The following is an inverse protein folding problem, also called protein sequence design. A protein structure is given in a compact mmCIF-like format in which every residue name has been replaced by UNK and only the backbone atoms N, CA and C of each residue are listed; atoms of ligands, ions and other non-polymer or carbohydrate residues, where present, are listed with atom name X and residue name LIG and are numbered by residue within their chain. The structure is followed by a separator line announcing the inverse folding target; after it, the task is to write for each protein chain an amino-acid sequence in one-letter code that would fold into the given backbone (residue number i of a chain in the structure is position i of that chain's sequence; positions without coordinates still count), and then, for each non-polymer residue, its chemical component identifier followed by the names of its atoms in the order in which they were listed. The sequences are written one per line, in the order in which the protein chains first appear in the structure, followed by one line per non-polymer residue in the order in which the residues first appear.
data_IF_622374611820
#
_entry.id   IF_622374611820
#
_cell.length_a   1.000
_cell.length_b   1.000
_cell.length_c   1.000
_cell.angle_alpha   90.00
_cell.angle_beta   90.00
_cell.angle_gamma   90.00
#
_symmetry.space_group_name_H-M   'P 1'
#
loop_
_entity.id
_entity.type
_entity.pdbx_description
1 polymer ?
#
# COMPACT_ATOMS: atom_id res chain seq x y z
N UNK A 1 20.45 33.16 3.33
CA UNK A 1 20.95 32.42 4.23
C UNK A 1 20.58 31.23 4.98
N UNK A 2 19.55 30.92 4.07
CA UNK A 2 18.23 29.78 4.48
C UNK A 2 18.60 28.49 4.10
N UNK A 3 19.68 27.65 2.96
CA UNK A 3 19.59 26.41 2.87
C UNK A 3 19.90 25.84 3.43
N UNK A 4 21.03 26.23 4.55
CA UNK A 4 21.79 25.69 5.61
C UNK A 4 21.13 24.59 6.24
N UNK A 5 20.33 25.47 7.12
CA UNK A 5 19.56 25.27 8.00
C UNK A 5 18.48 23.35 7.48
N UNK A 6 18.24 23.26 6.22
CA UNK A 6 17.42 22.35 6.27
C UNK A 6 17.66 21.44 5.86
N UNK A 7 19.70 21.19 5.48
CA UNK A 7 20.28 20.11 4.71
C UNK A 7 21.02 19.28 6.39
N UNK A 8 21.15 20.19 7.56
CA UNK A 8 21.15 19.98 8.92
C UNK A 8 20.54 18.68 9.59
N UNK A 9 18.94 19.26 9.24
CA UNK A 9 17.87 18.18 9.58
C UNK A 9 18.08 16.88 9.02
N UNK A 10 18.03 16.63 7.67
CA UNK A 10 18.29 15.65 6.76
C UNK A 10 19.27 15.07 7.31
N UNK A 11 20.38 15.70 7.50
CA UNK A 11 21.73 14.82 7.97
C UNK A 11 22.08 13.84 9.27
N UNK A 12 21.25 14.99 10.22
CA UNK A 12 21.24 13.93 11.21
C UNK A 12 20.68 13.23 11.81
N UNK A 13 19.38 12.59 10.47
CA UNK A 13 18.63 11.48 10.97
C UNK A 13 19.32 10.18 10.27
N UNK A 14 20.32 10.27 9.41
CA UNK A 14 21.56 9.24 8.89
C UNK A 14 22.57 8.74 9.66
N UNK A 15 22.40 9.04 11.16
CA UNK A 15 23.23 8.20 11.91
C UNK A 15 22.43 8.01 13.10
N UNK A 16 21.88 6.60 13.45
CA UNK A 16 21.82 5.18 14.20
C UNK A 16 21.12 4.84 13.52
N UNK A 17 21.77 3.77 13.78
CA UNK A 17 20.80 2.12 13.47
C UNK A 17 19.98 1.78 14.30
N UNK A 18 18.66 1.83 14.38
CA UNK A 18 17.43 0.73 14.74
C UNK A 18 16.15 1.45 13.79
N UNK A 19 15.95 0.39 13.85
CA UNK A 19 14.60 0.57 13.40
C UNK A 19 13.52 1.66 13.39
N UNK A 20 12.86 2.80 12.67
CA UNK A 20 12.12 3.37 12.93
C UNK A 20 11.03 3.60 13.80
N UNK A 21 11.11 3.06 14.82
CA UNK A 21 9.75 3.07 15.89
C UNK A 21 9.47 4.64 15.92
N UNK A 22 8.11 4.81 15.04
CA UNK A 22 7.20 6.12 14.81
C UNK A 22 6.52 5.68 16.00
N UNK A 23 6.75 7.03 17.35
CA UNK A 23 5.51 6.89 18.02
C UNK A 23 4.09 7.13 17.84
N UNK A 24 2.93 6.38 17.70
CA UNK A 24 1.63 6.75 17.44
C UNK A 24 1.31 7.86 18.12
N UNK A 25 0.26 8.29 17.44
CA UNK A 25 0.28 9.71 18.22
C UNK A 25 -1.25 9.16 18.56
N UNK A 26 -1.73 9.71 19.68
CA UNK A 26 -2.29 9.51 20.72
C UNK A 26 -4.05 9.38 20.78
N UNK A 27 -4.47 9.76 19.12
CA UNK A 27 -5.91 10.02 19.23
C UNK A 27 -6.44 9.22 17.50
N UNK A 28 -5.63 7.93 16.93
CA UNK A 28 -6.48 7.25 16.16
C UNK A 28 -6.80 6.31 17.04
N UNK A 29 -7.85 5.48 17.17
CA UNK A 29 -8.33 4.32 17.47
C UNK A 29 -8.01 3.32 15.90
N UNK A 30 -7.02 2.69 15.73
CA UNK A 30 -6.10 1.77 14.67
C UNK A 30 -7.71 1.70 14.11
N UNK A 31 -6.99 1.36 12.94
CA UNK A 31 -8.69 1.59 11.59
C UNK A 31 -9.03 -0.09 12.36
N UNK A 32 -10.48 -0.88 12.08
CA UNK A 32 -11.06 -1.77 12.28
C UNK A 32 -10.26 -3.02 11.54
N UNK A 33 -9.59 -2.12 9.60
CA UNK A 33 -8.97 -3.16 9.22
C UNK A 33 -7.27 -3.34 9.26
N UNK A 34 -6.78 -2.42 10.41
CA UNK A 34 -5.52 -2.68 10.37
C UNK A 34 -5.21 -3.77 11.84
N UNK A 35 -6.50 -4.30 12.29
CA UNK A 35 -6.43 -5.23 13.40
C UNK A 35 -5.88 -5.86 13.44
N UNK A 36 -4.79 -6.81 13.91
CA UNK A 36 -4.33 -8.45 13.44
C UNK A 36 -4.51 -9.16 14.60
N UNK A 37 -4.59 -10.53 14.51
CA UNK A 37 -5.01 -11.08 15.61
C UNK A 37 -3.67 -12.37 15.36
N UNK A 38 -2.71 -11.97 16.28
CA UNK A 38 -1.34 -13.02 15.93
C UNK A 38 -1.91 -14.09 16.37
N UNK A 39 -3.03 -14.37 17.40
CA UNK A 39 -3.06 -16.00 17.40
C UNK A 39 -3.93 -16.80 16.41
N UNK A 40 -4.08 -16.53 15.30
CA UNK A 40 -4.87 -17.04 14.23
C UNK A 40 -4.75 -16.56 13.48
N UNK A 41 -3.61 -16.26 12.72
CA UNK A 41 -3.58 -15.81 11.59
C UNK A 41 -4.11 -16.72 10.41
N UNK A 42 -4.77 -16.39 9.36
CA UNK A 42 -4.52 -16.80 7.88
C UNK A 42 -3.66 -16.97 7.48
N UNK A 43 -2.88 -18.39 7.08
CA UNK A 43 -1.76 -18.30 5.84
C UNK A 43 -2.30 -19.55 5.32
N UNK A 44 -2.32 -18.52 3.56
CA UNK A 44 -2.81 -19.58 2.44
C UNK A 44 -1.80 -20.76 2.05
N UNK A 45 -2.09 -21.67 1.87
CA UNK A 45 -0.86 -22.80 1.15
C UNK A 45 -1.18 -22.43 -0.40
N UNK A 46 0.44 -21.82 -0.39
CA UNK A 46 0.60 -21.44 -2.00
C UNK A 46 1.79 -22.53 -2.45
N UNK A 47 2.07 -22.75 -4.16
CA UNK A 47 3.27 -23.26 -4.71
C UNK A 47 4.59 -22.40 -4.34
N UNK A 48 5.44 -22.89 -3.98
CA UNK A 48 6.34 -22.25 -3.39
C UNK A 48 6.96 -21.64 -5.15
N UNK A 49 7.55 -22.59 -6.31
CA UNK A 49 7.54 -22.27 -7.87
C UNK A 49 7.44 -21.18 -8.20
N UNK A 50 5.65 -20.72 -8.17
CA UNK A 50 5.01 -19.66 -8.26
C UNK A 50 5.28 -18.53 -7.63
N UNK A 51 5.18 -18.82 -6.08
CA UNK A 51 5.26 -17.63 -5.25
C UNK A 51 7.14 -16.99 -5.48
N UNK A 52 7.94 -17.77 -5.67
CA UNK A 52 9.41 -17.32 -6.17
C UNK A 52 9.51 -17.07 -7.73
N UNK A 53 8.28 -17.28 -8.89
CA UNK A 53 8.53 -16.87 -9.76
C UNK A 53 7.90 -15.74 -10.83
N UNK A 54 6.61 -15.71 -9.97
CA UNK A 54 5.90 -14.47 -10.75
C UNK A 54 6.05 -13.45 -10.24
N UNK A 55 5.78 -12.38 -11.13
CA UNK A 55 6.61 -10.63 -10.59
C UNK A 55 4.75 -10.02 -10.97
N UNK A 56 5.20 -8.96 -10.65
CA UNK A 56 3.94 -7.97 -10.86
C UNK A 56 2.51 -7.88 -10.41
N UNK A 57 1.65 -8.10 -11.38
CA UNK A 57 0.39 -8.12 -11.09
C UNK A 57 0.19 -9.76 -10.76
N UNK A 58 0.79 -10.57 -11.64
CA UNK A 58 0.82 -11.83 -11.69
C UNK A 58 0.89 -12.75 -10.07
N UNK A 59 1.87 -12.17 -9.47
CA UNK A 59 2.47 -12.26 -8.08
C UNK A 59 1.19 -11.83 -7.11
N UNK A 60 1.02 -10.29 -6.95
CA UNK A 60 -0.10 -9.56 -6.55
C UNK A 60 -1.61 -10.25 -6.68
N UNK A 61 -1.80 -11.08 -7.67
CA UNK A 61 -3.16 -11.77 -8.14
C UNK A 61 -2.99 -13.34 -7.27
N UNK A 62 -1.92 -13.93 -7.45
CA UNK A 62 -1.44 -15.19 -7.08
C UNK A 62 -1.15 -15.18 -5.67
N UNK A 63 -0.95 -13.99 -4.65
CA UNK A 63 -1.04 -13.63 -3.23
C UNK A 63 -2.51 -13.50 -2.55
N UNK A 64 -3.18 -12.86 -3.58
CA UNK A 64 -4.46 -12.20 -3.13
C UNK A 64 -5.97 -13.11 -3.14
N UNK A 65 -5.70 -13.96 -4.15
CA UNK A 65 -6.44 -14.69 -4.86
C UNK A 65 -7.18 -15.41 -3.44
N UNK A 66 -6.33 -16.21 -2.75
CA UNK A 66 -6.84 -16.97 -1.54
C UNK A 66 -7.42 -16.10 -0.58
N UNK A 67 -7.04 -14.81 0.04
CA UNK A 67 -7.54 -14.09 0.85
C UNK A 67 -8.87 -13.55 0.50
N UNK A 68 -9.24 -13.14 -0.85
CA UNK A 68 -10.71 -13.04 -1.45
C UNK A 68 -10.95 -14.16 -1.27
N UNK A 69 -10.71 -15.27 -1.86
CA UNK A 69 -11.53 -16.73 -1.69
C UNK A 69 -12.08 -16.58 -0.01
N UNK A 70 -11.12 -16.42 0.99
CA UNK A 70 -11.00 -16.57 2.36
C UNK A 70 -12.43 -15.60 2.95
N UNK A 71 -11.83 -14.16 2.67
CA UNK A 71 -12.83 -13.03 2.72
C UNK A 71 -14.28 -13.36 1.92
N UNK A 72 -14.81 -13.77 0.94
CA UNK A 72 -15.73 -14.39 0.30
C UNK A 72 -16.90 -13.42 -0.17
N UNK A 73 -17.24 -12.28 1.30
CA UNK A 73 -18.19 -11.16 0.78
C UNK A 73 -17.71 -10.13 1.90
N UNK A 74 -17.79 -8.77 0.93
CA UNK A 74 -17.86 -7.86 1.53
C UNK A 74 -18.01 -7.37 2.93
N UNK A 75 -19.40 -8.41 3.62
CA UNK A 75 -20.31 -8.16 4.53
C UNK A 75 -19.37 -8.85 5.97
N UNK A 76 -18.39 -9.52 5.71
CA UNK A 76 -17.34 -10.48 6.46
C UNK A 76 -15.78 -10.14 6.54
N UNK A 77 -15.45 -8.90 5.38
CA UNK A 77 -14.59 -8.19 5.77
C UNK A 77 -13.64 -7.94 6.85
N UNK A 78 -14.33 -7.17 7.84
CA UNK A 78 -14.16 -6.28 9.26
C UNK A 78 -13.79 -7.86 10.14
N UNK A 79 -14.52 -8.80 10.06
CA UNK A 79 -14.79 -10.06 10.85
C UNK A 79 -13.29 -10.73 10.20
N UNK A 80 -13.01 -11.11 9.01
CA UNK A 80 -12.23 -11.96 8.71
C UNK A 80 -11.05 -11.46 8.12
N UNK A 81 -10.80 -10.38 8.05
CA UNK A 81 -9.11 -9.74 7.75
C UNK A 81 -8.83 -9.31 8.94
N UNK A 82 -9.28 -9.48 9.68
CA UNK A 82 -8.70 -9.73 11.34
C UNK A 82 -7.41 -10.27 11.61
N UNK A 83 -7.63 -11.85 10.38
CA UNK A 83 -6.55 -12.57 10.37
C UNK A 83 -5.43 -12.57 9.57
N UNK A 84 -5.37 -11.51 8.71
CA UNK A 84 -4.36 -10.84 7.86
C UNK A 84 -3.33 -10.34 8.56
N UNK A 85 -2.06 -10.36 8.47
CA UNK A 85 -1.02 -9.99 8.80
C UNK A 85 -0.94 -9.07 7.88
N UNK A 86 0.14 -7.97 8.46
CA UNK A 86 0.42 -6.32 7.55
C UNK A 86 0.35 -6.27 6.43
N UNK A 87 1.39 -7.25 5.56
CA UNK A 87 1.61 -7.56 4.14
C UNK A 87 0.50 -8.04 2.82
N UNK A 88 -0.38 -9.19 3.84
CA UNK A 88 -1.61 -9.30 3.67
C UNK A 88 -2.56 -8.10 3.16
N UNK A 89 -2.91 -8.09 4.41
CA UNK A 89 -4.13 -6.44 4.49
C UNK A 89 -2.98 -5.04 3.86
N UNK A 90 -1.91 -5.27 3.14
CA UNK A 90 -1.42 -4.56 2.10
C UNK A 90 -1.93 -4.72 0.92
N UNK A 91 -1.58 -5.75 0.44
CA UNK A 91 -2.20 -6.43 -1.17
C UNK A 91 -3.93 -6.61 -1.00
N UNK A 92 -4.48 -6.79 -0.29
CA UNK A 92 -6.00 -6.94 -0.09
C UNK A 92 -6.47 -5.73 -0.72
N UNK A 93 -6.39 -4.89 0.13
CA UNK A 93 -6.92 -3.23 0.32
C UNK A 93 -6.17 -2.69 -0.88
N UNK A 94 -5.22 -2.92 -1.08
CA UNK A 94 -4.43 -1.92 -2.41
C UNK A 94 -5.11 -2.29 -3.50
N UNK A 95 -5.86 -3.46 -3.80
CA UNK A 95 -6.27 -3.81 -5.08
C UNK A 95 -7.43 -2.98 -5.21
N UNK A 96 -8.31 -2.85 -4.26
CA UNK A 96 -9.13 -1.78 -4.15
C UNK A 96 -8.76 -0.32 -5.08
N UNK A 97 -7.52 0.44 -4.07
CA UNK A 97 -6.52 1.26 -4.09
C UNK A 97 -7.18 1.27 -5.87
N UNK A 98 -5.96 0.29 -6.30
CA UNK A 98 -5.38 0.52 -7.82
C UNK A 98 -6.93 0.08 -8.95
N UNK A 99 -7.71 -0.58 -8.62
CA UNK A 99 -8.60 -1.01 -9.34
C UNK A 99 -9.96 -0.08 -9.18
N UNK A 100 -9.95 1.28 -8.52
CA UNK A 100 -10.68 2.29 -8.35
C UNK A 100 -9.96 3.46 -9.00
N UNK A 101 -8.90 3.57 -8.86
CA UNK A 101 -7.59 4.92 -9.40
C UNK A 101 -7.20 4.24 -10.94
N UNK A 102 -7.31 3.35 -11.42
CA UNK A 102 -6.92 3.08 -12.46
C UNK A 102 -8.19 2.96 -13.35
N UNK A 103 -9.71 2.76 -12.67
CA UNK A 103 -10.70 3.25 -13.27
C UNK A 103 -10.91 4.80 -13.72
N UNK A 104 -11.25 5.41 -12.68
CA UNK A 104 -11.69 7.16 -12.21
C UNK A 104 -10.95 7.82 -12.02
N UNK A 105 -9.77 7.03 -11.41
CA UNK A 105 -8.68 8.61 -10.78
C UNK A 105 -9.09 8.32 -9.06
N UNK A 106 -8.58 8.65 -8.16
CA UNK A 106 -8.65 9.27 -6.84
C UNK A 106 -9.75 9.71 -6.32
N UNK A 107 -10.94 10.80 -7.77
CA UNK A 107 -11.82 11.13 -7.44
C UNK A 107 -12.84 9.79 -7.09
N UNK A 108 -12.72 8.99 -8.30
CA UNK A 108 -13.49 7.64 -8.01
C UNK A 108 -13.26 6.59 -6.46
N UNK A 109 -12.02 6.59 -6.27
CA UNK A 109 -11.71 5.93 -4.97
C UNK A 109 -12.63 6.53 -3.69
N UNK A 110 -12.22 8.00 -3.54
CA UNK A 110 -12.99 8.77 -2.27
C UNK A 110 -14.60 9.16 -2.74
N UNK A 111 -15.09 9.35 -3.82
CA UNK A 111 -16.43 9.53 -3.89
C UNK A 111 -17.40 7.94 -3.76
N UNK A 112 -16.66 6.85 -4.34
CA UNK A 112 -17.35 5.61 -4.02
C UNK A 112 -17.04 4.90 -2.65
N UNK A 113 -16.47 5.54 -2.03
CA UNK A 113 -16.57 5.36 0.19
C UNK A 113 -15.37 4.40 0.16
N UNK A 114 -14.21 3.97 -1.19
CA UNK A 114 -12.99 3.21 -0.28
C UNK A 114 -12.20 3.93 0.48
N UNK A 115 -12.45 5.83 0.57
CA UNK A 115 -11.01 6.01 1.47
C UNK A 115 -11.25 5.46 2.97
N UNK A 116 -12.27 4.50 3.19
CA UNK A 116 -11.63 4.35 4.53
C UNK A 116 -11.01 2.95 4.53
N UNK A 117 -10.04 2.55 3.66
CA UNK A 117 -9.36 1.64 3.65
C UNK A 117 -7.61 2.28 3.36
N UNK A 118 -7.95 4.15 3.43
CA UNK A 118 -6.67 4.52 3.28
C UNK A 118 -5.64 4.23 4.33
N UNK A 119 -5.88 3.87 5.46
CA UNK A 119 -5.03 3.84 6.80
C UNK A 119 -4.79 2.16 6.22
N UNK A 120 -5.11 1.35 6.42
CA UNK A 120 -4.36 -0.14 6.42
C UNK A 120 -3.62 -0.29 4.85
N UNK A 121 -3.66 0.27 3.73
CA UNK A 121 -3.09 0.78 2.81
C UNK A 121 -1.44 1.42 3.55
N UNK A 122 -2.11 2.47 3.52
CA UNK A 122 -1.10 3.18 4.01
C UNK A 122 -0.09 2.86 4.85
N UNK A 123 0.06 2.51 5.87
CA UNK A 123 0.56 1.64 7.15
C UNK A 123 1.09 0.25 6.33
N UNK A 124 0.21 -0.34 5.62
CA UNK A 124 0.74 -1.61 4.66
C UNK A 124 2.02 -1.27 3.80
N UNK A 125 1.93 -0.11 2.87
CA UNK A 125 2.86 0.55 2.31
C UNK A 125 4.61 0.97 2.55
N UNK A 126 4.05 1.51 3.75
CA UNK A 126 5.61 1.43 5.27
C UNK A 126 5.99 0.41 5.07
N UNK A 127 4.79 -0.46 5.49
CA UNK A 127 5.41 -2.13 6.13
C UNK A 127 6.58 -2.55 5.31
N UNK A 128 6.08 -2.70 3.82
CA UNK A 128 6.62 -3.32 2.67
C UNK A 128 7.83 -2.62 2.38
N UNK A 129 7.82 -1.23 2.62
CA UNK A 129 9.32 -0.16 2.48
C UNK A 129 8.48 0.75 1.54
N UNK A 130 7.49 0.83 0.91
CA UNK A 130 7.47 1.57 -0.85
C UNK A 130 6.73 2.92 0.21
N UNK A 131 7.35 4.05 0.60
CA UNK A 131 7.39 5.14 1.07
C UNK A 131 7.11 6.21 -0.25
N UNK A 132 7.36 6.21 -1.10
CA UNK A 132 7.37 7.10 -1.93
C UNK A 132 5.42 6.66 -2.63
N UNK A 133 4.65 5.63 -2.32
CA UNK A 133 3.73 5.58 -2.46
C UNK A 133 2.73 5.98 -1.37
N UNK A 134 3.42 5.89 -0.39
CA UNK A 134 2.65 5.98 0.90
C UNK A 134 2.63 7.91 1.17
N UNK A 135 3.49 8.15 0.62
CA UNK A 135 3.40 9.80 0.14
C UNK A 135 2.27 10.24 -0.46
N UNK A 136 2.11 9.77 -1.47
CA UNK A 136 1.20 10.14 -2.29
C UNK A 136 -0.27 9.92 -1.96
N UNK A 137 0.09 8.68 -0.97
CA UNK A 137 -1.49 8.73 -0.51
C UNK A 137 -1.90 9.09 1.31
N UNK A 138 -0.47 9.95 1.78
CA UNK A 138 -0.87 11.18 2.92
C UNK A 138 -1.40 12.26 1.98
N UNK A 139 -0.32 13.04 0.64
CA UNK A 139 -1.17 14.19 -0.38
C UNK A 139 -2.45 13.89 -0.49
N UNK A 140 -2.92 12.73 -1.01
CA UNK A 140 -4.28 12.15 -1.14
C UNK A 140 -5.08 12.32 -0.70
N UNK A 141 -4.84 11.55 1.10
CA UNK A 141 -6.06 11.93 1.89
C UNK A 141 -6.26 13.35 2.04
N UNK A 142 -4.86 14.04 2.30
CA UNK A 142 -4.88 15.90 2.74
C UNK A 142 -6.11 16.40 2.01
N UNK A 143 -5.62 16.00 0.96
CA UNK A 143 -6.39 17.01 -0.26
C UNK A 143 -7.77 15.98 -0.22
N UNK A 144 -8.03 14.98 -0.29
CA UNK A 144 -9.80 14.74 -0.31
C UNK A 144 -10.48 14.57 0.83
N UNK A 145 -9.89 14.03 1.88
CA UNK A 145 -10.86 14.22 3.04
C UNK A 145 -10.16 15.25 3.87
N UNK A 146 -9.34 16.13 3.87
CA UNK A 146 -9.07 17.36 5.12
C UNK A 146 -9.08 18.92 3.67
N UNK A 147 -9.73 18.58 3.30
CA UNK A 147 -10.04 19.75 1.52
C UNK A 147 -8.69 20.46 1.73
N UNK A 148 -7.58 19.81 2.07
CA UNK A 148 -6.09 20.91 1.78
C UNK A 148 -5.61 20.61 0.40
N UNK A 149 -6.50 22.33 -0.49
CA UNK A 149 -5.85 22.32 -1.95
C UNK A 149 -4.65 22.77 -1.71
N UNK A 150 -3.79 22.74 -0.66
CA UNK A 150 -2.17 23.15 -1.04
C UNK A 150 -0.98 21.77 -1.08
N UNK A 151 -1.82 19.94 -1.04
CA UNK A 151 -1.32 19.03 -1.25
C UNK A 151 -1.01 18.88 -2.42
N UNK A 152 -2.15 19.62 -3.48
CA UNK A 152 -2.10 19.18 -5.00
C UNK A 152 -0.59 19.74 -5.32
N UNK A 153 -0.16 21.07 -5.49
CA UNK A 153 0.69 21.61 -5.31
C UNK A 153 2.20 21.24 -5.16
N UNK A 154 1.94 19.86 -4.00
CA UNK A 154 3.14 19.50 -3.50
C UNK A 154 3.83 18.29 -4.38
N UNK A 155 2.63 17.96 -5.11
CA UNK A 155 2.97 16.75 -6.34
C UNK A 155 3.80 17.37 -7.36
N UNK A 156 5.21 16.47 -7.36
CA UNK A 156 5.73 16.57 -8.42
C UNK A 156 5.55 15.70 -9.61
N UNK A 157 5.34 15.98 -10.78
CA UNK A 157 4.89 15.26 -12.07
C UNK A 157 6.10 15.21 -12.85
N UNK A 158 6.23 13.60 -13.13
CA UNK A 158 7.42 13.61 -14.20
C UNK A 158 6.95 14.28 -15.34
N UNK A 159 7.99 14.94 -16.33
CA UNK A 159 7.90 15.72 -17.41
C UNK A 159 7.25 15.15 -18.42
N UNK A 160 7.33 13.90 -18.82
CA UNK A 160 6.59 13.09 -19.66
C UNK A 160 5.24 12.77 -19.36
N UNK A 161 4.88 13.01 -18.08
CA UNK A 161 2.99 12.80 -18.04
C UNK A 161 2.57 14.67 -17.88
N UNK A 162 3.43 15.47 -17.44
CA UNK A 162 3.04 17.02 -17.67
C UNK A 162 1.98 17.23 -18.43
N UNK A 163 2.15 17.11 -19.73
CA UNK A 163 0.95 17.14 -20.70
C UNK A 163 0.11 16.71 -20.91
N UNK A 164 0.18 16.21 -20.41
CA UNK A 164 -1.14 14.57 -19.59
C UNK A 164 -2.03 15.50 -18.74
N UNK A 165 -1.49 15.86 -17.69
CA UNK A 165 -1.89 17.21 -16.65
C UNK A 165 -2.23 18.62 -16.90
N UNK A 166 -1.35 19.12 -18.11
CA UNK A 166 -2.12 20.95 -18.86
C UNK A 166 -3.17 20.81 -19.19
N UNK A 167 -3.69 19.45 -20.25
CA UNK A 167 -4.13 18.99 -20.85
C UNK A 167 -5.88 18.61 -19.72
N UNK A 168 -5.36 18.89 -18.84
CA UNK A 168 -6.75 18.06 -18.07
C UNK A 168 -6.96 16.45 -18.37
N UNK A 169 -6.65 16.31 -18.98
CA UNK A 169 -6.69 14.71 -18.99
C UNK A 169 -6.02 13.87 -17.93
N UNK A 170 -5.61 13.81 -17.36
CA UNK A 170 -4.89 13.25 -15.63
C UNK A 170 -4.88 14.40 -14.56
N UNK A 171 -5.52 14.19 -13.59
CA UNK A 171 -5.00 15.03 -12.80
C UNK A 171 -3.46 14.58 -11.96
N UNK A 172 -2.91 15.35 -11.13
CA UNK A 172 -1.59 15.39 -10.97
C UNK A 172 -1.31 14.09 -10.18
N UNK A 173 -2.17 13.68 -9.01
CA UNK A 173 -2.57 12.35 -8.12
C UNK A 173 -2.34 11.40 -9.43
N UNK A 174 -3.45 10.95 -10.29
CA UNK A 174 -3.37 10.27 -11.59
C UNK A 174 -2.06 10.38 -12.01
N UNK A 175 -1.78 11.36 -12.45
CA UNK A 175 -0.10 11.20 -13.19
C UNK A 175 0.41 10.82 -12.35
N UNK A 176 0.88 11.21 -11.16
CA UNK A 176 1.86 10.76 -10.09
C UNK A 176 1.71 9.25 -9.42
N UNK A 177 0.35 8.73 -9.40
CA UNK A 177 -0.12 7.53 -9.07
C UNK A 177 0.34 6.48 -10.28
N UNK A 178 0.38 6.81 -12.55
CA UNK A 178 0.97 6.48 -13.10
C UNK A 178 2.60 5.96 -13.28
N UNK A 179 3.08 7.23 -12.46
CA UNK A 179 4.96 7.38 -12.81
C UNK A 179 5.34 6.55 -11.47
N UNK A 180 4.85 6.41 -10.85
CA UNK A 180 5.26 5.55 -9.46
C UNK A 180 4.64 4.11 -9.44
N UNK A 181 3.96 4.16 -10.68
CA UNK A 181 3.65 2.68 -10.86
C UNK A 181 2.81 2.57 -10.09
N UNK A 182 2.60 0.74 -10.10
CA UNK A 182 2.27 -0.64 -9.75
C UNK A 182 3.76 -0.75 -8.72
N UNK A 183 4.65 -0.08 -8.64
CA UNK A 183 6.04 -0.08 -8.52
C UNK A 183 5.86 -0.82 -6.56
N UNK A 184 4.60 -0.08 -6.05
CA UNK A 184 4.21 -1.30 -4.66
C UNK A 184 4.20 -2.82 -4.80
N UNK A 185 4.01 -3.20 -5.82
CA UNK A 185 4.13 -4.65 -5.94
C UNK A 185 5.36 -5.08 -6.37
N UNK A 186 5.93 -4.49 -6.42
CA UNK A 186 7.71 -4.71 -6.31
C UNK A 186 8.85 -4.89 -4.96
N UNK A 187 7.74 -3.72 -4.60
CA UNK A 187 8.50 -3.65 -2.64
C UNK A 187 7.57 -5.03 -2.07
N UNK A 188 6.30 -4.99 -2.62
CA UNK A 188 5.77 -6.11 -1.55
C UNK A 188 6.33 -7.76 -2.37
N UNK A 189 6.49 -7.70 -3.75
CA UNK A 189 7.49 -9.05 -3.78
C UNK A 189 8.82 -9.27 -3.28
N UNK A 190 9.76 -8.13 -2.90
CA UNK A 190 10.52 -7.90 -2.56
C UNK A 190 10.52 -8.85 -0.93
N UNK A 191 9.38 -8.24 -0.44
CA UNK A 191 9.12 -7.91 0.94
C UNK A 191 8.86 -9.70 1.03
N UNK A 192 8.26 -10.09 0.44
CA UNK A 192 7.75 -11.22 0.36
C UNK A 192 8.53 -12.28 0.07
N UNK A 193 9.69 -12.09 -0.47
CA UNK A 193 10.49 -13.40 -1.08
C UNK A 193 11.42 -13.46 0.23
N UNK A 194 11.54 -12.05 0.82
CA UNK A 194 12.37 -11.73 2.55
C UNK A 194 11.61 -12.98 3.69
N UNK A 195 10.41 -12.31 3.54
CA UNK A 195 9.75 -13.00 4.59
C UNK A 195 7.85 -13.88 4.01
N UNK A 196 8.56 -15.21 4.07
CA UNK A 196 7.32 -16.00 2.76
C UNK A 196 6.96 -16.51 3.89
N UNK A 197 7.43 -16.74 5.15
CA UNK A 197 6.68 -17.78 6.59
C UNK A 197 5.04 -16.83 6.80
N UNK A 198 5.30 -15.50 6.68
CA UNK A 198 4.10 -14.66 6.75
C UNK A 198 3.35 -14.66 6.08
N UNK A 199 3.72 -15.32 4.33
CA UNK A 199 2.47 -15.02 3.54
C UNK A 199 1.70 -16.30 2.62
N UNK A 200 2.69 -17.10 3.27
CA UNK A 200 2.51 -18.81 2.31
C UNK A 200 2.85 -19.66 3.52
N UNK A 201 2.06 -20.73 3.35
CA UNK A 201 2.95 -22.31 3.72
C UNK A 201 2.90 -23.02 2.24
N UNK A 202 3.80 -23.51 2.29
CA UNK A 202 4.48 -24.31 0.75
C UNK A 202 3.73 -25.15 0.68
N UNK A 203 2.86 -25.93 -0.28
CA UNK A 203 2.73 -27.56 -0.30
C UNK A 203 4.24 -27.91 -0.56
N UNK A 204 4.01 -29.23 0.36
CA UNK A 204 4.96 -30.28 0.80
C UNK A 204 4.86 -30.90 -0.56
N UNK A 205 5.55 -31.31 -1.35
CA UNK A 205 5.32 -32.29 -2.41
C UNK A 205 5.10 -33.83 -1.74
N UNK A 206 3.97 -34.36 -1.67
CA UNK A 206 3.46 -35.69 -1.11
C UNK A 206 4.82 -36.37 -2.28
N UNK A 207 5.36 -36.99 -1.51
CA UNK A 207 6.63 -37.96 -2.37
C UNK A 207 5.47 -39.36 -3.06
N UNK A 208 5.46 -39.00 -4.64
CA UNK A 208 4.82 -39.85 -5.37
C UNK A 208 5.69 -41.76 -5.03
#
# INVERSE_FOLDING_TARGET
MKLFTLLKSYLSIKKASSTPIFEESPDQKASIYWKFDETNPFIPNLEKEQFESLTGMDFGWYVLEPLSLYVDHSKYEEERCVRFNYAQKFIYFWWYLDAQVSNGGFVQFFINGYGKYLDPIKRGLMHIGATEQYQLLVLAERYFKKNDESALKEIKVDEQYQFLVDQEILTPFCAKYLEIGRGALDFFKEYALKHPDELASFKTETAK
#
